data_IF_852857000100
#
_entry.id   IF_852857000100
#
_cell.length_a   1.000
_cell.length_b   1.000
_cell.length_c   1.000
_cell.angle_alpha   90.00
_cell.angle_beta   90.00
_cell.angle_gamma   90.00
#
_symmetry.space_group_name_H-M   'P 1'
#
loop_
_entity.id
_entity.type
_entity.pdbx_description
1 polymer ?
#
# COMPACT_ATOMS: atom_id res chain seq x y z
N UNK A 1 16.57 -12.35 -10.21
CA UNK A 1 15.84 -12.16 -10.95
C UNK A 1 15.63 -10.76 -10.95
N UNK A 2 15.40 -9.54 -12.32
CA UNK A 2 14.90 -8.45 -12.22
C UNK A 2 13.68 -8.38 -12.69
N UNK A 3 12.47 -7.63 -11.70
CA UNK A 3 11.16 -7.63 -11.99
C UNK A 3 10.97 -6.29 -12.02
N UNK A 4 10.20 -5.80 -12.98
CA UNK A 4 10.08 -4.04 -13.62
C UNK A 4 9.21 -3.56 -13.48
N UNK A 5 8.68 -2.74 -12.52
CA UNK A 5 7.12 -2.11 -12.51
C UNK A 5 6.90 -1.11 -13.11
N UNK A 6 5.95 -0.85 -13.69
CA UNK A 6 5.79 0.11 -14.57
C UNK A 6 4.53 0.60 -13.74
N UNK A 7 4.68 2.06 -13.44
CA UNK A 7 3.54 3.24 -12.53
C UNK A 7 2.72 3.00 -13.38
N UNK A 8 1.20 2.93 -12.24
CA UNK A 8 -0.22 2.99 -12.73
C UNK A 8 -0.04 4.65 -12.61
N UNK A 9 -0.88 5.16 -13.66
CA UNK A 9 -1.23 6.69 -13.20
C UNK A 9 -2.98 6.63 -12.85
N UNK A 10 -3.61 7.35 -11.46
CA UNK A 10 -4.61 6.95 -10.93
C UNK A 10 -5.08 8.89 -11.11
N UNK A 11 -5.96 9.46 -11.72
CA UNK A 11 -6.00 10.87 -12.10
C UNK A 11 -7.15 11.40 -10.91
N UNK A 12 -7.55 12.13 -10.19
CA UNK A 12 -8.79 12.49 -9.54
C UNK A 12 -9.28 14.11 -9.77
N UNK A 13 -10.87 14.15 -10.31
CA UNK A 13 -10.81 15.61 -10.21
C UNK A 13 -10.64 16.64 -8.94
N UNK A 14 -9.99 17.77 -9.38
CA UNK A 14 -9.42 18.68 -8.82
C UNK A 14 -10.55 19.06 -7.65
N UNK A 15 -11.78 18.95 -8.07
CA UNK A 15 -13.28 19.61 -7.07
C UNK A 15 -12.57 18.32 -5.62
N UNK A 16 -12.46 16.92 -5.74
CA UNK A 16 -12.47 16.12 -4.80
C UNK A 16 -11.56 16.20 -3.72
N UNK A 17 -10.15 17.01 -4.26
CA UNK A 17 -9.25 17.27 -3.03
C UNK A 17 -9.81 18.86 -2.32
N UNK A 18 -10.22 19.39 -2.95
CA UNK A 18 -11.08 20.93 -2.52
C UNK A 18 -11.52 20.49 -1.40
N UNK A 19 -13.00 19.44 -1.68
CA UNK A 19 -13.89 18.89 -0.75
C UNK A 19 -13.38 17.92 0.39
N UNK A 20 -12.52 16.97 -0.10
CA UNK A 20 -11.74 16.64 1.03
C UNK A 20 -10.90 17.67 2.38
N UNK A 21 -10.37 18.58 1.69
CA UNK A 21 -9.36 19.33 2.62
C UNK A 21 -10.72 20.45 3.46
N UNK A 22 -11.83 20.40 2.75
CA UNK A 22 -13.47 20.80 3.71
C UNK A 22 -13.57 19.63 4.80
N UNK A 23 -13.31 18.53 4.92
CA UNK A 23 -13.68 17.71 5.56
C UNK A 23 -14.79 17.00 5.09
N UNK A 24 -14.99 16.94 3.54
CA UNK A 24 -15.90 15.91 3.08
C UNK A 24 -15.78 14.95 2.50
N UNK A 25 -16.30 13.46 2.59
CA UNK A 25 -15.90 12.51 2.95
C UNK A 25 -16.98 11.58 2.22
N UNK A 26 -17.45 12.04 1.18
CA UNK A 26 -19.52 11.47 0.81
C UNK A 26 -18.57 10.12 -0.10
N UNK A 27 -17.40 10.64 -0.56
CA UNK A 27 -16.86 9.89 -1.82
C UNK A 27 -15.85 8.49 -1.12
N UNK A 28 -15.70 8.36 -0.19
CA UNK A 28 -15.42 7.10 1.01
C UNK A 28 -16.32 6.40 1.35
N UNK A 29 -15.91 5.00 1.59
CA UNK A 29 -16.71 3.89 1.46
C UNK A 29 -16.90 4.22 3.00
N UNK A 30 -17.50 3.95 3.69
CA UNK A 30 -18.44 3.77 4.96
C UNK A 30 -17.13 3.29 5.89
N UNK A 31 -16.89 2.15 5.57
CA UNK A 31 -15.71 1.59 6.64
C UNK A 31 -14.56 2.35 6.58
N UNK A 32 -14.30 3.15 5.58
CA UNK A 32 -13.27 3.94 5.23
C UNK A 32 -13.19 5.55 6.16
N UNK A 33 -14.46 6.10 6.69
CA UNK A 33 -15.11 7.03 7.29
C UNK A 33 -14.19 7.29 8.49
N UNK A 34 -15.05 5.93 9.37
CA UNK A 34 -14.05 5.78 10.60
C UNK A 34 -12.37 6.15 10.91
N UNK A 35 -11.78 5.52 10.34
CA UNK A 35 -10.68 5.16 10.13
C UNK A 35 -9.54 7.11 10.25
N UNK A 36 -10.35 7.81 9.96
CA UNK A 36 -10.06 9.07 9.02
C UNK A 36 -10.32 10.24 10.46
N UNK A 37 -11.45 10.15 11.28
CA UNK A 37 -11.87 11.07 12.22
C UNK A 37 -10.64 11.53 12.78
N UNK A 38 -9.63 11.01 12.92
CA UNK A 38 -8.50 12.34 13.18
C UNK A 38 -7.85 13.26 13.12
N UNK A 39 -8.51 14.33 13.32
CA UNK A 39 -8.76 15.62 12.94
C UNK A 39 -7.13 16.05 12.46
N UNK A 40 -6.12 15.41 12.98
CA UNK A 40 -4.53 15.71 12.73
C UNK A 40 -3.93 15.41 11.74
N UNK A 41 -4.29 13.94 11.13
CA UNK A 41 -3.60 12.78 9.75
C UNK A 41 -4.58 13.32 8.99
N UNK A 42 -6.17 13.05 8.73
CA UNK A 42 -6.58 13.72 7.77
C UNK A 42 -6.24 14.03 6.55
N UNK A 43 -5.48 15.10 6.53
CA UNK A 43 -4.94 15.77 5.27
C UNK A 43 -3.68 14.96 4.79
N UNK A 44 -3.15 14.34 5.14
CA UNK A 44 -1.47 13.98 4.57
C UNK A 44 -2.35 12.50 3.99
N UNK A 45 -3.17 11.52 4.07
CA UNK A 45 -4.25 10.54 3.38
C UNK A 45 -4.56 10.60 2.34
N UNK A 46 -5.04 11.76 2.02
CA UNK A 46 -5.51 12.20 0.50
C UNK A 46 -5.48 11.08 -0.43
N UNK A 47 -4.15 10.85 -0.64
CA UNK A 47 -4.03 9.88 -1.89
C UNK A 47 -4.03 8.38 -1.97
N UNK A 48 -3.63 8.23 -0.63
CA UNK A 48 -4.11 6.81 -0.11
C UNK A 48 -5.23 6.17 -0.24
N UNK A 49 -6.12 6.93 0.65
CA UNK A 49 -7.48 6.75 0.47
C UNK A 49 -8.12 7.06 -0.82
N UNK A 50 -7.80 8.26 -1.98
CA UNK A 50 -8.45 8.10 -3.18
C UNK A 50 -8.20 6.65 -3.89
N UNK A 51 -6.50 6.06 -4.10
CA UNK A 51 -5.74 5.11 -4.57
C UNK A 51 -6.87 3.89 -4.01
N UNK A 52 -7.02 3.63 -2.61
CA UNK A 52 -8.23 2.81 -1.67
C UNK A 52 -8.99 2.55 -2.51
N UNK A 53 -10.27 3.91 -2.63
CA UNK A 53 -11.73 4.11 -3.46
C UNK A 53 -11.35 3.53 -4.43
N UNK A 54 -10.65 3.82 -5.35
CA UNK A 54 -10.21 3.42 -6.72
C UNK A 54 -9.93 2.14 -6.72
N UNK A 55 -8.75 1.23 -6.22
CA UNK A 55 -9.24 -0.29 -6.32
C UNK A 55 -10.32 -0.76 -5.79
N UNK A 56 -11.37 -0.33 -4.54
CA UNK A 56 -12.12 -0.94 -4.06
C UNK A 56 -13.54 -1.20 -5.28
N UNK A 57 -13.67 0.04 -6.15
CA UNK A 57 -14.35 0.20 -7.29
C UNK A 57 -13.84 -0.68 -8.82
N UNK A 58 -13.26 -1.61 -8.12
CA UNK A 58 -12.26 -2.57 -9.20
C UNK A 58 -12.58 -3.96 -8.39
N UNK A 59 -13.25 -3.82 -7.74
CA UNK A 59 -13.30 -5.17 -6.62
C UNK A 59 -12.15 -5.77 -5.84
N UNK A 60 -11.43 -4.44 -5.46
CA UNK A 60 -10.32 -5.21 -4.55
C UNK A 60 -11.27 -4.31 -2.69
N UNK A 61 -10.55 -5.48 -1.82
CA UNK A 61 -10.76 -5.20 -0.41
C UNK A 61 -9.60 -4.69 0.02
N UNK A 62 -9.02 -3.70 1.06
CA UNK A 62 -7.88 -3.43 2.29
C UNK A 62 -7.58 -2.73 3.06
N UNK A 63 -7.00 -2.57 3.06
CA UNK A 63 -6.11 -1.10 4.10
C UNK A 63 -4.67 -0.16 3.89
N UNK A 64 -5.21 1.04 4.38
CA UNK A 64 -4.34 1.56 4.08
C UNK A 64 -3.33 1.61 5.20
N UNK A 65 -3.36 0.72 6.59
CA UNK A 65 -3.33 1.21 7.99
C UNK A 65 -2.38 -0.83 8.33
N UNK A 66 -1.68 -0.84 7.94
CA UNK A 66 -0.79 -1.95 8.16
C UNK A 66 0.49 -1.61 8.52
N UNK A 67 1.53 -3.12 8.86
CA UNK A 67 2.64 -2.96 9.17
C UNK A 67 3.40 -3.95 9.12
N UNK A 68 4.68 -4.12 8.62
CA UNK A 68 5.45 -5.15 8.22
C UNK A 68 6.54 -5.45 8.91
N UNK A 69 6.95 -4.20 9.52
CA UNK A 69 7.85 -4.30 10.47
C UNK A 69 7.51 -3.45 12.12
N UNK A 70 8.45 -2.73 12.47
CA UNK A 70 8.15 -2.08 13.77
C UNK A 70 7.49 -0.82 14.05
N UNK A 71 6.93 -0.48 12.68
CA UNK A 71 5.83 1.01 12.49
C UNK A 71 5.14 0.97 12.99
N UNK A 72 4.57 1.55 13.74
CA UNK A 72 3.33 2.13 14.66
C UNK A 72 2.44 0.89 15.46
N UNK A 73 3.47 0.25 16.36
CA UNK A 73 3.59 -1.23 17.22
C UNK A 73 2.50 -0.87 17.87
N UNK A 74 2.36 0.62 18.57
CA UNK A 74 1.20 0.32 19.90
C UNK A 74 0.22 1.64 19.35
N UNK A 75 -0.20 1.86 17.88
CA UNK A 75 -1.24 2.12 16.99
C UNK A 75 -2.52 1.54 17.18
N UNK A 76 -3.57 1.73 17.56
CA UNK A 76 -4.61 1.11 17.31
C UNK A 76 -5.22 0.84 15.90
N UNK A 77 -5.21 2.12 15.22
CA UNK A 77 -5.44 2.03 13.47
C UNK A 77 -4.74 1.21 12.95
N UNK A 78 -4.04 0.32 13.13
CA UNK A 78 -3.24 -0.55 12.57
C UNK A 78 -3.76 -1.98 12.52
N UNK A 79 -4.42 -1.97 14.12
CA UNK A 79 -4.84 -3.50 14.25
C UNK A 79 -4.99 -4.19 13.54
N UNK A 80 -6.29 -3.73 12.97
CA UNK A 80 -7.07 -4.33 12.11
C UNK A 80 -6.69 -4.39 10.76
N UNK A 81 -5.33 -3.73 10.11
CA UNK A 81 -4.34 -4.05 9.23
C UNK A 81 -3.59 -5.39 9.63
N UNK A 82 -3.35 -5.45 11.04
CA UNK A 82 -2.55 -6.52 11.19
C UNK A 82 -3.36 -8.11 11.03
N UNK A 83 -4.73 -7.69 12.05
CA UNK A 83 -5.36 -9.00 11.36
C UNK A 83 -5.78 -9.42 10.04
N UNK A 84 -5.77 -8.54 9.35
CA UNK A 84 -5.91 -8.99 7.53
C UNK A 84 -4.63 -9.91 7.07
N UNK A 85 -3.50 -9.19 7.47
CA UNK A 85 -2.23 -9.58 7.03
C UNK A 85 -2.06 -11.06 7.94
N UNK A 86 -2.45 -11.31 9.24
CA UNK A 86 -2.49 -12.61 9.54
C UNK A 86 -3.49 -13.72 8.77
N UNK A 87 -4.57 -13.44 8.51
CA UNK A 87 -5.19 -13.99 8.08
C UNK A 87 -5.14 -14.41 6.22
N UNK A 88 -4.63 -13.73 5.64
CA UNK A 88 -4.57 -13.85 4.57
C UNK A 88 -3.13 -13.75 3.83
N UNK A 89 -2.12 -13.88 4.96
CA UNK A 89 -0.33 -14.01 4.43
C UNK A 89 -0.23 -15.34 5.26
N UNK A 90 0.50 -16.62 4.65
CA UNK A 90 1.07 -17.44 5.42
C UNK A 90 1.87 -16.89 7.01
N UNK A 91 1.53 -17.23 7.54
CA UNK A 91 2.51 -16.98 9.12
C UNK A 91 3.75 -17.52 9.12
N UNK A 92 4.71 -18.19 8.37
CA UNK A 92 6.04 -18.31 8.09
C UNK A 92 6.71 -17.68 7.39
N UNK A 93 6.31 -16.88 6.43
CA UNK A 93 6.45 -15.92 5.54
C UNK A 93 6.44 -14.66 5.77
N UNK A 94 5.64 -14.64 6.48
CA UNK A 94 4.79 -13.19 7.14
C UNK A 94 5.74 -12.87 8.24
N UNK A 95 6.60 -13.94 9.46
CA UNK A 95 7.28 -13.95 10.03
C UNK A 95 8.66 -13.76 9.34
N UNK A 96 9.38 -14.46 8.66
CA UNK A 96 10.39 -14.42 7.90
C UNK A 96 10.38 -12.45 7.29
N UNK A 97 9.46 -12.33 6.68
CA UNK A 97 9.70 -10.89 6.46
C UNK A 97 9.66 -9.59 7.38
N UNK A 98 8.94 -10.00 8.92
CA UNK A 98 8.76 -9.22 10.08
C UNK A 98 10.47 -9.46 10.41
N UNK A 99 11.25 -10.43 10.72
CA UNK A 99 12.24 -10.53 10.63
C UNK A 99 13.22 -10.10 10.16
N UNK A 100 13.84 -9.90 8.72
CA UNK A 100 14.15 -8.99 8.35
C UNK A 100 13.93 -8.02 8.51
N UNK A 101 12.77 -7.35 8.49
CA UNK A 101 12.22 -6.08 8.23
C UNK A 101 12.60 -5.36 10.45
N UNK A 102 13.18 -6.01 11.69
CA UNK A 102 13.18 -5.38 12.49
C UNK A 102 13.95 -4.40 12.50
N UNK A 103 13.23 -3.20 13.19
CA UNK A 103 14.22 -2.10 13.64
C UNK A 103 14.10 -0.97 12.10
N UNK A 104 13.35 -1.52 11.27
CA UNK A 104 12.93 -1.11 9.62
C UNK A 104 11.44 -0.07 10.28
N UNK A 105 11.12 1.17 10.05
CA UNK A 105 10.10 1.75 10.27
C UNK A 105 9.13 2.37 9.21
N UNK A 106 10.29 2.46 8.01
CA UNK A 106 9.81 3.10 6.51
C UNK A 106 10.14 2.01 5.67
N UNK A 107 9.89 2.62 4.67
CA UNK A 107 9.59 2.20 3.05
C UNK A 107 8.70 1.42 3.15
N UNK A 108 7.48 0.77 3.65
CA UNK A 108 6.48 0.05 3.43
C UNK A 108 5.91 0.73 2.24
N UNK A 109 4.89 -0.30 1.50
CA UNK A 109 3.78 0.34 0.45
C UNK A 109 2.37 0.91 1.48
N UNK A 110 2.32 2.09 0.74
CA UNK A 110 0.98 2.62 1.64
C UNK A 110 -0.29 1.46 1.55
N UNK A 111 -0.71 0.74 0.62
CA UNK A 111 -1.95 -0.36 0.65
C UNK A 111 -1.55 -1.63 0.60
N UNK A 112 -2.23 -2.39 1.98
CA UNK A 112 -2.25 -3.87 1.42
C UNK A 112 -3.83 -4.22 0.82
N UNK A 113 -4.34 -4.77 -0.42
CA UNK A 113 -5.40 -4.89 -0.80
C UNK A 113 -5.41 -7.03 -1.17
N UNK A 114 -6.48 -7.26 -0.77
CA UNK A 114 -6.94 -8.76 -1.28
C UNK A 114 -8.19 -8.67 -2.00
N UNK A 115 -8.26 -10.18 -2.64
CA UNK A 115 -9.97 -10.39 -3.54
C UNK A 115 -10.37 -11.78 -2.87
N UNK A 116 -11.53 -12.41 -3.06
CA UNK A 116 -12.38 -12.73 -2.37
C UNK A 116 -11.59 -14.16 -3.03
N UNK A 117 -11.07 -14.23 -4.70
CA UNK A 117 -9.95 -15.59 -5.34
C UNK A 117 -9.17 -15.42 -4.46
N UNK A 118 -8.31 -15.10 -3.61
CA UNK A 118 -7.51 -15.09 -3.08
C UNK A 118 -6.02 -14.15 -3.08
N UNK A 119 -6.39 -13.44 -4.39
CA UNK A 119 -5.11 -12.90 -4.61
C UNK A 119 -4.78 -11.41 -3.37
N UNK A 120 -3.71 -11.50 -3.32
CA UNK A 120 -2.81 -10.16 -2.56
C UNK A 120 -2.13 -9.62 -3.64
N UNK A 121 -2.38 -8.13 -3.08
CA UNK A 121 -1.56 -6.73 -4.03
C UNK A 121 -1.15 -5.97 -2.60
N UNK A 122 0.21 -5.60 -2.73
CA UNK A 122 0.85 -4.08 -2.44
C UNK A 122 0.78 -3.17 -2.78
N UNK A 123 0.62 -1.83 -2.50
CA UNK A 123 0.20 -0.81 -3.46
C UNK A 123 1.24 -0.01 -2.87
N UNK A 124 1.85 0.84 -3.81
CA UNK A 124 2.80 1.92 -3.07
C UNK A 124 2.53 2.99 -3.84
N UNK A 125 1.70 4.47 -2.67
CA UNK A 125 1.22 5.43 -3.46
C UNK A 125 2.38 6.78 -3.48
N UNK A 126 2.57 7.05 -4.58
CA UNK A 126 3.62 7.99 -5.25
C UNK A 126 3.02 9.40 -5.05
N UNK A 127 3.19 9.96 -4.90
CA UNK A 127 3.00 11.99 -4.96
C UNK A 127 3.45 12.87 -5.57
N UNK A 128 3.17 13.89 -6.24
CA UNK A 128 3.99 14.90 -6.95
C UNK A 128 5.51 14.75 -6.62
N UNK A 129 6.60 14.86 -7.42
CA UNK A 129 7.71 15.62 -7.21
C UNK A 129 8.75 14.14 -6.10
N UNK A 130 8.22 13.59 -6.21
CA UNK A 130 9.16 12.20 -5.02
C UNK A 130 9.45 10.57 -6.42
N UNK A 131 10.39 10.54 -5.84
CA UNK A 131 11.55 9.50 -6.24
C UNK A 131 11.28 8.39 -5.28
N UNK A 132 10.79 6.42 -5.58
CA UNK A 132 11.02 5.99 -4.52
C UNK A 132 12.32 6.02 -3.92
N UNK A 133 12.67 6.09 -2.92
CA UNK A 133 13.68 5.70 -1.94
C UNK A 133 14.15 4.03 -2.02
N UNK A 134 15.46 4.05 -2.02
CA UNK A 134 16.23 2.56 -1.98
C UNK A 134 15.18 1.61 -0.97
N UNK A 135 14.92 2.40 0.24
CA UNK A 135 14.00 1.43 1.20
C UNK A 135 12.78 0.79 0.90
N UNK A 136 12.00 2.03 0.11
CA UNK A 136 10.45 1.24 -0.25
C UNK A 136 10.92 0.38 -1.71
N UNK A 137 11.99 0.70 -2.72
CA UNK A 137 12.07 -0.57 -3.50
C UNK A 137 13.06 -1.80 -3.18
N UNK A 138 13.58 -2.02 -1.70
CA UNK A 138 13.66 -3.04 -1.14
C UNK A 138 12.46 -3.54 -0.59
N UNK A 139 12.17 -3.02 -0.15
CA UNK A 139 10.58 -3.34 0.84
C UNK A 139 9.76 -3.93 -0.47
N UNK A 140 9.48 -3.63 -1.61
CA UNK A 140 8.71 -4.01 -2.55
C UNK A 140 9.47 -5.48 -3.12
N UNK A 141 10.89 -5.12 -3.47
CA UNK A 141 11.38 -6.31 -3.58
C UNK A 141 11.43 -7.77 -2.21
N UNK A 142 11.28 -7.56 -0.76
CA UNK A 142 11.31 -8.71 -0.23
C UNK A 142 9.98 -8.77 -0.11
N UNK A 143 8.73 -7.80 -0.29
CA UNK A 143 7.04 -8.40 -0.47
C UNK A 143 7.17 -9.38 -1.65
N UNK A 144 7.41 -9.01 -2.62
CA UNK A 144 7.41 -10.18 -3.96
C UNK A 144 8.40 -11.34 -3.87
N UNK A 145 9.58 -11.21 -3.26
CA UNK A 145 10.49 -12.51 -3.14
C UNK A 145 9.96 -13.19 -1.70
N UNK A 146 9.61 -12.83 -0.67
CA UNK A 146 9.28 -13.64 0.58
C UNK A 146 8.07 -13.97 0.34
N UNK A 147 7.14 -13.09 0.52
CA UNK A 147 5.63 -13.10 0.49
C UNK A 147 5.50 -13.82 -0.89
N UNK A 148 5.56 -13.74 -1.80
CA UNK A 148 4.96 -14.00 -3.29
C UNK A 148 4.11 -13.45 -3.82
N UNK A 149 3.74 -11.97 -3.14
CA UNK A 149 2.48 -11.14 -3.43
C UNK A 149 2.47 -10.21 -4.78
N UNK A 150 1.55 -9.98 -5.19
CA UNK A 150 2.09 -8.89 -6.28
C UNK A 150 2.28 -7.77 -5.88
N UNK A 151 3.04 -6.62 -6.08
CA UNK A 151 3.29 -5.43 -6.23
C UNK A 151 3.05 -3.97 -7.06
N UNK A 152 2.54 -3.23 -6.81
CA UNK A 152 2.14 -2.02 -7.87
C UNK A 152 2.66 -0.95 -7.36
N UNK A 153 2.81 0.21 -8.15
CA UNK A 153 3.21 1.84 -7.92
C UNK A 153 2.30 2.30 -8.80
N UNK A 154 1.35 3.33 -7.83
CA UNK A 154 0.27 4.27 -8.84
C UNK A 154 0.86 5.90 -8.29
N UNK A 155 0.56 6.22 -9.24
CA UNK A 155 0.95 7.32 -9.09
C UNK A 155 -0.17 8.46 -8.94
N UNK A 156 -0.72 8.77 -8.02
CA UNK A 156 -1.92 9.93 -7.70
C UNK A 156 -1.96 10.78 -8.22
N UNK A 157 -3.03 11.84 -9.04
CA UNK A 157 -2.69 13.43 -9.55
C UNK A 157 -3.78 13.79 -9.88
N UNK A 158 -3.99 14.75 -9.94
CA UNK A 158 -5.24 16.02 -10.58
C UNK A 158 -5.24 15.76 -12.20
N UNK A 159 -6.60 15.71 -12.25
CA UNK A 159 -6.25 15.49 -13.54
C UNK A 159 -6.09 16.27 -14.87
N UNK A 160 -6.09 17.74 -14.58
CA UNK A 160 -5.70 18.73 -15.12
C UNK A 160 -4.17 18.46 -15.45
N UNK A 161 -3.51 17.82 -15.00
CA UNK A 161 -2.05 17.66 -15.11
C UNK A 161 -1.64 16.66 -15.86
N UNK A 162 0.20 16.70 -16.48
CA UNK A 162 0.58 15.70 -17.71
C UNK A 162 1.30 15.61 -16.68
N UNK A 163 1.63 13.20 -16.92
CA UNK A 163 2.93 13.20 -16.21
C UNK A 163 2.90 12.15 -17.12
N UNK A 164 4.32 11.71 -17.42
CA UNK A 164 4.88 10.43 -17.69
C UNK A 164 4.77 9.07 -16.61
N UNK A 165 4.15 7.95 -16.77
CA UNK A 165 4.53 6.88 -15.71
C UNK A 165 6.14 6.49 -16.10
N UNK A 166 6.67 6.08 -14.78
CA UNK A 166 8.47 6.05 -14.13
C UNK A 166 8.45 4.32 -14.48
N UNK A 167 9.60 3.99 -14.87
CA UNK A 167 9.51 2.44 -14.41
C UNK A 167 10.94 2.14 -13.71
N UNK A 168 10.27 1.05 -12.16
CA UNK A 168 11.54 0.83 -11.09
C UNK A 168 11.27 -0.66 -11.42
N UNK A 169 13.00 -1.24 -11.60
CA UNK A 169 13.30 -2.41 -11.09
C UNK A 169 13.85 -2.57 -9.80
N UNK A 170 13.23 -3.72 -9.46
CA UNK A 170 13.55 -4.76 -8.36
C UNK A 170 14.25 -5.63 -8.73
N UNK A 171 15.06 -6.08 -7.57
CA UNK A 171 15.54 -7.58 -7.54
C UNK A 171 14.61 -8.50 -7.22
N UNK A 172 14.66 -9.76 -7.41
CA UNK A 172 13.36 -10.91 -6.92
C UNK A 172 14.19 -11.66 -7.13
N UNK A 173 14.39 -12.17 -5.49
CA UNK A 173 14.70 -13.56 -5.37
C UNK A 173 13.78 -14.72 -5.14
N UNK A 174 13.97 -15.63 -5.26
CA UNK A 174 13.34 -17.13 -5.20
C UNK A 174 13.42 -17.53 -3.80
N UNK A 175 13.25 -17.80 -2.78
CA UNK A 175 13.43 -18.30 -1.32
C UNK A 175 13.02 -19.89 -2.03
N UNK A 176 13.75 -20.60 -1.23
CA UNK A 176 13.85 -22.15 -1.49
C UNK A 176 12.21 -22.21 -0.64
N UNK A 177 11.32 -22.96 -0.70
CA UNK A 177 9.98 -23.15 -0.53
C UNK A 177 10.70 -24.02 0.90
N UNK A 178 10.10 -23.33 2.07
CA UNK A 178 10.30 -23.70 3.33
C UNK A 178 9.37 -25.01 3.86
N UNK A 179 9.72 -26.00 3.41
CA UNK A 179 9.15 -27.30 2.87
C UNK A 179 7.99 -27.56 2.52
N UNK A 180 7.79 -28.88 1.34
CA UNK A 180 7.07 -29.20 0.82
C UNK A 180 6.42 -30.29 1.97
N UNK A 181 5.65 -29.64 2.53
CA UNK A 181 4.65 -30.59 3.60
C UNK A 181 3.12 -29.49 3.04
#
# INVERSE_FOLDING_TARGET
MIYTIQEKVITYPEQVLKEWKKGNKDWLPIDLTELVDCKSYFNKYFHECYALTHYLDNGWYGTAFYALGDSATSNSLYDAGRVLLSQYICPVKLSLLKGIRTGLTAGEPELFLFKPDGSLLFVKVQKAGKHLSEAELICLSNIKSVLECEVEIVYVMEGSKTYKPKTYDIKVVQFPNPLGV
#
